data_IF_605999082481
#
_entry.id   IF_605999082481
#
_cell.length_a   1.000
_cell.length_b   1.000
_cell.length_c   1.000
_cell.angle_alpha   90.00
_cell.angle_beta   90.00
_cell.angle_gamma   90.00
#
_symmetry.space_group_name_H-M   'P 1'
#
loop_
_entity.id
_entity.type
_entity.pdbx_description
1 polymer ?
#
# COMPACT_ATOMS: atom_id res chain seq x y z
N UNK A 1 -15.08 37.65 36.21
CA UNK A 1 -15.71 39.06 35.23
C UNK A 1 -15.35 38.28 33.68
N UNK A 2 -16.73 38.13 33.44
CA UNK A 2 -17.68 38.40 32.24
C UNK A 2 -16.91 37.96 30.74
N UNK A 3 -17.67 36.48 30.31
CA UNK A 3 -18.51 36.66 29.19
C UNK A 3 -17.39 37.37 27.31
N UNK A 4 -18.32 36.71 26.70
CA UNK A 4 -19.45 35.95 26.21
C UNK A 4 -19.18 34.72 25.02
N UNK A 5 -20.60 34.20 25.42
CA UNK A 5 -20.44 33.07 24.31
C UNK A 5 -21.17 33.32 23.16
N UNK A 6 -21.37 32.87 21.75
CA UNK A 6 -21.88 33.40 20.95
C UNK A 6 -22.06 31.75 19.91
N UNK A 7 -23.26 31.66 19.77
CA UNK A 7 -23.39 30.58 18.71
C UNK A 7 -24.03 31.41 17.74
N UNK A 8 -23.80 31.24 16.19
CA UNK A 8 -24.44 31.01 15.32
C UNK A 8 -25.05 30.28 14.28
N UNK A 9 -26.56 29.65 14.73
CA UNK A 9 -27.29 28.99 13.51
C UNK A 9 -27.59 29.18 12.38
N UNK A 10 -27.82 28.14 11.11
CA UNK A 10 -28.53 27.87 10.36
C UNK A 10 -28.73 29.33 9.55
N UNK A 11 -28.24 28.29 8.32
CA UNK A 11 -29.75 28.68 7.01
C UNK A 11 -29.71 27.34 6.03
N UNK A 12 -30.28 26.57 5.77
CA UNK A 12 -31.34 25.52 5.15
C UNK A 12 -31.94 26.64 3.83
N UNK A 13 -31.34 26.09 2.29
CA UNK A 13 -32.48 26.69 1.56
C UNK A 13 -32.09 25.21 0.99
N UNK A 14 -33.79 24.65 0.84
CA UNK A 14 -34.23 24.33 -0.17
C UNK A 14 -34.83 24.78 -1.37
N UNK A 15 -34.42 24.32 -2.52
CA UNK A 15 -35.10 24.72 -3.71
C UNK A 15 -35.48 23.36 -4.69
N UNK A 16 -36.58 23.11 -4.30
CA UNK A 16 -37.26 22.69 -5.39
C UNK A 16 -37.40 23.59 -6.58
N UNK A 17 -37.58 22.49 -7.53
CA UNK A 17 -38.09 22.94 -9.03
C UNK A 17 -38.05 21.81 -10.16
N UNK A 18 -39.58 21.41 -10.00
CA UNK A 18 -40.50 20.67 -11.39
C UNK A 18 -40.36 21.45 -12.69
N UNK A 19 -40.27 20.68 -12.84
CA UNK A 19 -40.36 20.76 -14.77
C UNK A 19 -40.89 19.75 -15.82
N UNK A 20 -42.05 19.28 -15.65
CA UNK A 20 -42.82 18.34 -16.64
C UNK A 20 -42.75 18.92 -18.08
N UNK A 21 -42.64 18.37 -18.88
CA UNK A 21 -43.12 18.25 -20.31
C UNK A 21 -42.91 16.91 -21.10
N UNK A 22 -44.15 16.75 -21.64
CA UNK A 22 -44.57 15.65 -22.14
C UNK A 22 -44.43 15.97 -23.91
N UNK A 23 -43.67 14.78 -24.49
CA UNK A 23 -44.01 15.16 -26.11
C UNK A 23 -43.69 14.26 -27.05
N UNK A 24 -45.33 13.63 -27.17
CA UNK A 24 -45.42 12.34 -27.97
C UNK A 24 -44.89 12.71 -29.32
N UNK A 25 -43.97 11.84 -29.72
CA UNK A 25 -44.04 11.37 -31.14
C UNK A 25 -44.05 9.89 -31.60
N UNK A 26 -45.00 9.82 -32.92
CA UNK A 26 -45.90 8.38 -33.78
C UNK A 26 -44.69 7.95 -34.18
N UNK A 27 -44.87 7.16 -34.55
CA UNK A 27 -44.48 5.76 -35.58
C UNK A 27 -43.23 6.42 -36.95
N UNK A 28 -42.28 5.36 -36.87
CA UNK A 28 -42.30 4.15 -38.73
C UNK A 28 -41.59 2.68 -37.46
N UNK A 29 -42.20 1.89 -38.16
CA UNK A 29 -41.32 0.30 -38.00
C UNK A 29 -40.42 -0.15 -39.62
N UNK A 30 -39.02 -0.37 -39.59
CA UNK A 30 -39.06 -0.99 -40.23
C UNK A 30 -38.48 -2.52 -39.52
N UNK A 31 -38.89 -3.35 -39.98
CA UNK A 31 -39.18 -5.03 -39.96
C UNK A 31 -37.54 -5.18 -40.35
N UNK A 32 -36.33 -5.16 -39.61
CA UNK A 32 -35.07 -5.38 -40.00
C UNK A 32 -35.00 -7.39 -39.35
N UNK A 33 -35.39 -8.14 -39.91
CA UNK A 33 -34.87 -9.50 -39.57
C UNK A 33 -33.54 -9.66 -39.30
N UNK A 34 -32.80 -9.52 -37.79
CA UNK A 34 -31.56 -9.61 -37.65
C UNK A 34 -31.54 -11.13 -37.66
N UNK A 35 -30.60 -11.41 -38.15
CA UNK A 35 -29.80 -12.78 -37.99
C UNK A 35 -29.04 -12.90 -36.73
N UNK A 36 -29.64 -13.71 -35.77
CA UNK A 36 -29.08 -14.17 -34.23
C UNK A 36 -27.65 -14.90 -34.94
N UNK A 37 -26.76 -14.06 -35.18
CA UNK A 37 -25.31 -14.67 -34.98
C UNK A 37 -24.97 -14.99 -33.36
N UNK A 38 -25.63 -16.43 -32.81
CA UNK A 38 -24.93 -16.73 -31.65
C UNK A 38 -23.39 -17.00 -31.92
N UNK A 39 -22.68 -15.55 -31.63
CA UNK A 39 -21.40 -15.68 -31.16
C UNK A 39 -21.26 -16.10 -29.85
N UNK A 40 -20.78 -17.25 -29.44
CA UNK A 40 -20.69 -18.13 -28.45
C UNK A 40 -19.60 -17.56 -27.58
N UNK A 41 -19.92 -16.71 -26.62
CA UNK A 41 -19.35 -16.32 -25.74
C UNK A 41 -18.54 -17.68 -24.48
N UNK A 42 -17.53 -17.57 -25.39
CA UNK A 42 -16.10 -18.64 -25.03
C UNK A 42 -16.08 -18.07 -23.67
N UNK A 43 -16.14 -18.80 -22.40
CA UNK A 43 -16.18 -18.85 -21.21
C UNK A 43 -14.72 -17.71 -20.94
N UNK A 44 -15.24 -16.59 -20.70
CA UNK A 44 -14.41 -15.96 -19.20
C UNK A 44 -14.34 -16.34 -18.34
N UNK A 45 -12.59 -16.83 -18.12
CA UNK A 45 -12.26 -17.56 -16.47
C UNK A 45 -13.26 -16.82 -15.60
N UNK A 46 -13.82 -17.41 -14.40
CA UNK A 46 -14.01 -16.82 -13.08
C UNK A 46 -13.09 -15.75 -13.42
N UNK A 47 -13.51 -14.51 -12.58
CA UNK A 47 -12.22 -13.33 -12.53
C UNK A 47 -11.59 -13.93 -10.91
N UNK A 48 -10.75 -14.15 -11.62
CA UNK A 48 -9.45 -14.42 -11.02
C UNK A 48 -9.25 -13.37 -9.74
N UNK A 49 -9.98 -14.04 -8.68
CA UNK A 49 -9.09 -12.98 -7.32
C UNK A 49 -8.06 -12.46 -7.88
N UNK A 50 -7.81 -11.51 -7.86
CA UNK A 50 -6.85 -10.26 -7.92
C UNK A 50 -6.47 -10.54 -6.39
N UNK A 51 -5.35 -11.72 -6.30
CA UNK A 51 -4.74 -11.60 -5.00
C UNK A 51 -3.98 -10.45 -5.26
N UNK A 52 -4.02 -9.23 -4.91
CA UNK A 52 -2.63 -8.04 -4.74
C UNK A 52 -1.65 -8.80 -4.77
N UNK A 53 -1.03 -8.89 -5.87
CA UNK A 53 0.73 -9.04 -6.27
C UNK A 53 1.01 -8.56 -5.60
N UNK A 54 1.67 -7.65 -4.23
CA UNK A 54 2.46 -6.89 -4.28
C UNK A 54 3.71 -7.45 -5.32
N UNK A 55 3.75 -5.85 -5.98
CA UNK A 55 4.81 -6.20 -6.94
C UNK A 55 5.99 -6.30 -5.96
N UNK A 56 6.55 -7.43 -7.07
CA UNK A 56 7.81 -7.63 -6.19
C UNK A 56 9.26 -6.52 -6.00
N UNK A 57 9.37 -6.36 -4.63
CA UNK A 57 10.51 -4.73 -4.76
C UNK A 57 11.91 -5.45 -4.49
N UNK A 58 12.28 -5.39 -5.92
CA UNK A 58 13.99 -5.85 -6.19
C UNK A 58 14.32 -4.63 -6.13
N UNK A 59 16.06 -4.73 -5.57
CA UNK A 59 16.75 -3.72 -5.00
C UNK A 59 18.03 -4.18 -6.74
N UNK A 60 18.09 -2.75 -7.41
CA UNK A 60 18.97 -2.99 -8.85
C UNK A 60 20.35 -2.93 -8.38
N UNK A 61 20.94 -1.67 -7.58
CA UNK A 61 21.96 -1.41 -6.82
C UNK A 61 22.82 -2.55 -5.65
N UNK A 62 23.67 -2.13 -5.45
CA UNK A 62 24.49 -2.83 -4.32
C UNK A 62 24.20 -2.71 -2.93
N UNK A 63 23.87 -1.38 -2.67
CA UNK A 63 23.00 -1.20 -1.48
C UNK A 63 21.28 -0.68 -1.82
N UNK A 64 20.27 -1.04 -1.12
CA UNK A 64 18.91 -0.52 -1.13
C UNK A 64 18.52 0.53 0.17
N UNK A 65 17.93 1.14 0.50
CA UNK A 65 17.54 2.24 0.80
C UNK A 65 15.82 2.33 0.76
N UNK A 66 15.14 2.18 1.68
CA UNK A 66 13.82 2.11 2.21
C UNK A 66 13.47 3.14 3.56
N UNK A 67 12.93 4.19 2.80
CA UNK A 67 12.32 5.68 3.85
C UNK A 67 10.91 5.16 4.03
N UNK A 68 10.27 5.19 5.09
CA UNK A 68 9.12 4.77 5.71
C UNK A 68 8.84 5.92 6.80
N UNK A 69 7.51 6.82 5.87
CA UNK A 69 6.90 7.38 6.71
C UNK A 69 6.10 7.62 7.22
N UNK A 70 6.26 7.37 8.91
CA UNK A 70 4.89 6.79 10.11
C UNK A 70 4.19 7.76 10.59
N UNK A 71 2.70 7.49 10.53
CA UNK A 71 2.11 8.01 11.72
C UNK A 71 2.65 8.26 13.19
N UNK A 72 2.50 9.56 13.89
CA UNK A 72 3.13 9.35 15.10
C UNK A 72 2.87 8.62 16.03
N UNK A 73 1.41 8.32 16.05
CA UNK A 73 0.54 7.15 16.77
C UNK A 73 0.62 6.43 16.54
N UNK A 74 1.68 5.90 14.99
CA UNK A 74 1.35 4.32 14.94
C UNK A 74 2.90 3.65 15.24
N UNK A 75 3.56 4.19 15.38
CA UNK A 75 5.04 3.78 15.51
C UNK A 75 4.99 2.67 16.18
N UNK A 76 4.29 2.12 17.20
CA UNK A 76 4.15 0.71 18.01
C UNK A 76 3.66 0.27 17.41
N UNK A 77 2.93 0.10 16.81
CA UNK A 77 2.24 -0.51 15.30
C UNK A 77 2.90 -1.02 14.04
N UNK A 78 4.00 0.03 13.93
CA UNK A 78 4.96 -0.07 12.59
C UNK A 78 6.37 -1.06 13.35
N UNK A 79 6.50 -1.02 14.43
CA UNK A 79 7.75 -1.79 15.14
C UNK A 79 7.67 -2.91 15.71
N UNK A 80 6.18 -3.36 15.56
CA UNK A 80 5.46 -4.78 16.31
C UNK A 80 5.53 -5.72 14.43
N UNK A 81 4.99 -5.19 13.60
CA UNK A 81 5.51 -5.04 12.23
C UNK A 81 6.88 -5.64 12.04
N UNK A 82 8.01 -4.70 12.13
CA UNK A 82 9.20 -4.97 12.03
C UNK A 82 9.58 -5.58 12.74
N UNK A 83 9.22 -6.05 13.98
CA UNK A 83 10.14 -7.54 14.71
C UNK A 83 9.23 -8.45 13.94
N UNK A 84 7.85 -8.54 13.66
CA UNK A 84 7.79 -9.94 13.04
C UNK A 84 8.30 -10.21 11.37
N UNK A 85 8.60 -9.33 10.71
CA UNK A 85 9.58 -9.45 9.77
C UNK A 85 10.95 -9.75 10.30
N UNK A 86 11.69 -9.36 11.16
CA UNK A 86 12.97 -9.91 11.74
C UNK A 86 12.23 -11.46 12.51
N UNK A 87 11.33 -12.05 12.55
CA UNK A 87 11.04 -13.10 12.92
C UNK A 87 10.78 -14.04 11.94
N UNK A 88 10.11 -13.65 10.73
CA UNK A 88 9.84 -14.37 9.51
C UNK A 88 11.14 -14.24 8.73
N UNK A 89 12.11 -13.35 8.58
CA UNK A 89 13.45 -13.73 8.31
C UNK A 89 14.61 -14.80 8.93
N UNK A 90 14.55 -14.61 10.05
CA UNK A 90 15.18 -15.33 10.76
C UNK A 90 15.01 -16.50 11.19
N UNK A 91 13.70 -17.26 10.88
CA UNK A 91 13.00 -18.45 11.32
C UNK A 91 12.87 -19.29 9.47
N UNK A 92 13.36 -18.66 8.83
CA UNK A 92 12.87 -18.73 7.24
C UNK A 92 13.97 -19.66 7.16
N UNK A 93 13.52 -21.08 6.69
CA UNK A 93 14.03 -22.59 5.66
C UNK A 93 15.48 -21.32 4.12
N UNK A 94 14.21 -20.29 3.70
CA UNK A 94 14.71 -19.95 3.11
C UNK A 94 16.30 -19.63 2.79
N UNK A 95 17.25 -20.06 2.15
CA UNK A 95 19.05 -19.62 2.19
C UNK A 95 18.96 -17.92 1.40
N UNK A 96 17.98 -17.78 0.76
CA UNK A 96 17.62 -16.33 0.46
C UNK A 96 17.13 -14.99 1.22
N UNK A 97 16.29 -15.82 2.73
CA UNK A 97 15.64 -14.67 3.60
C UNK A 97 16.53 -14.83 4.74
N UNK A 98 17.62 -15.66 4.42
CA UNK A 98 18.44 -15.64 5.81
C UNK A 98 19.82 -14.42 5.50
N UNK A 99 20.04 -14.53 3.98
CA UNK A 99 21.29 -13.44 3.58
C UNK A 99 20.45 -12.20 3.50
N UNK A 100 19.54 -12.11 3.21
CA UNK A 100 18.62 -10.96 3.52
C UNK A 100 18.53 -10.59 5.27
N UNK A 101 18.16 -11.34 6.38
CA UNK A 101 18.26 -10.78 7.24
C UNK A 101 19.72 -10.56 7.78
N UNK A 102 20.40 -11.00 6.96
CA UNK A 102 22.15 -10.76 7.63
C UNK A 102 22.43 -9.27 7.39
N UNK A 103 22.05 -8.64 5.94
CA UNK A 103 22.41 -7.15 5.48
C UNK A 103 21.40 -6.55 5.78
N UNK A 104 20.30 -6.81 6.46
CA UNK A 104 19.25 -5.67 6.00
C UNK A 104 19.30 -4.88 8.09
N UNK A 105 19.04 -3.59 7.89
CA UNK A 105 18.95 -2.69 9.12
C UNK A 105 18.21 -1.57 9.13
N UNK A 106 17.25 -1.76 10.47
CA UNK A 106 16.56 -1.30 10.49
C UNK A 106 16.87 -0.16 11.83
N UNK A 107 16.38 1.66 10.90
CA UNK A 107 16.62 2.63 12.04
C UNK A 107 15.64 3.66 11.93
N UNK A 108 15.61 4.23 13.07
CA UNK A 108 14.55 5.22 13.60
C UNK A 108 15.52 6.36 13.70
N UNK A 109 14.80 7.75 13.20
CA UNK A 109 15.59 8.66 13.24
C UNK A 109 14.75 9.44 14.43
N UNK A 110 15.15 9.83 15.57
CA UNK A 110 15.06 10.61 16.28
C UNK A 110 14.35 12.21 16.20
N UNK A 111 14.67 12.41 15.00
CA UNK A 111 13.82 14.01 14.44
C UNK A 111 12.81 13.23 13.45
N UNK A 112 12.25 14.04 13.66
CA UNK A 112 10.66 13.61 12.56
C UNK A 112 11.09 14.23 11.61
N UNK A 113 10.22 13.54 10.33
CA UNK A 113 10.40 13.99 8.90
C UNK A 113 9.88 15.38 8.97
N UNK A 114 9.57 16.12 7.57
CA UNK A 114 9.70 17.23 7.56
C UNK A 114 7.74 17.69 7.84
N UNK A 115 6.93 16.62 7.41
CA UNK A 115 6.03 16.50 8.02
C UNK A 115 5.68 16.19 9.56
N UNK A 116 6.27 16.19 9.92
CA UNK A 116 5.61 15.64 11.60
C UNK A 116 5.50 13.64 11.69
N UNK A 117 5.75 13.01 10.44
CA UNK A 117 6.22 11.59 10.26
C UNK A 117 7.06 11.12 10.83
N UNK A 118 7.14 10.18 11.97
CA UNK A 118 8.22 9.74 12.23
C UNK A 118 9.25 8.78 11.01
N UNK A 119 10.36 8.87 11.02
CA UNK A 119 11.29 8.56 10.14
C UNK A 119 11.80 7.03 10.26
N UNK A 120 10.98 6.12 9.40
CA UNK A 120 12.28 4.61 9.93
C UNK A 120 12.67 4.61 8.48
N UNK A 121 14.02 4.43 8.58
CA UNK A 121 15.09 3.74 7.68
C UNK A 121 15.71 2.53 7.21
N UNK A 122 15.31 1.32 6.31
CA UNK A 122 16.14 0.16 6.32
C UNK A 122 16.91 1.05 5.20
N UNK A 123 18.07 0.08 5.29
CA UNK A 123 19.19 -0.06 4.86
C UNK A 123 19.58 -1.49 4.55
N UNK A 124 19.79 -1.91 2.89
CA UNK A 124 19.74 -3.14 2.57
C UNK A 124 21.60 -3.06 2.22
N UNK A 125 22.58 -3.76 2.90
CA UNK A 125 23.96 -3.18 2.48
C UNK A 125 24.49 -5.28 3.18
N UNK A 126 25.13 -5.67 2.02
CA UNK A 126 25.12 -5.80 0.79
C UNK A 126 23.76 -6.16 0.02
N UNK A 127 23.08 -5.40 -1.01
CA UNK A 127 21.61 -6.67 -1.61
C UNK A 127 22.00 -7.75 -2.13
N UNK A 128 21.02 -8.56 -1.74
CA UNK A 128 20.93 -10.09 -2.39
C UNK A 128 20.40 -9.88 -3.68
N UNK A 129 20.98 -9.75 -4.72
CA UNK A 129 20.60 -9.38 -5.83
C UNK A 129 19.35 -10.09 -6.62
N UNK A 130 18.25 -9.53 -7.30
CA UNK A 130 17.40 -10.76 -7.86
C UNK A 130 16.15 -10.67 -6.16
N UNK A 131 16.46 -10.46 -5.45
CA UNK A 131 15.56 -10.67 -3.92
C UNK A 131 14.16 -9.97 -4.02
N UNK A 132 13.26 -10.55 -3.62
CA UNK A 132 12.03 -9.49 -2.89
C UNK A 132 12.44 -8.57 -1.88
N UNK A 133 11.95 -7.57 -1.79
CA UNK A 133 12.48 -7.32 -0.67
C UNK A 133 10.86 -6.85 -0.06
N UNK A 134 9.67 -7.56 -0.65
CA UNK A 134 8.49 -6.98 -0.38
C UNK A 134 7.99 -7.26 1.05
N UNK A 135 8.06 -6.09 2.61
CA UNK A 135 7.66 -6.93 3.76
C UNK A 135 6.13 -7.84 3.87
N UNK A 136 5.14 -7.04 3.38
CA UNK A 136 4.10 -7.95 3.02
C UNK A 136 4.11 -9.55 2.18
N UNK A 137 5.17 -9.82 1.45
CA UNK A 137 5.27 -10.94 0.82
C UNK A 137 6.48 -11.77 1.63
N UNK A 138 6.97 -11.26 2.48
CA UNK A 138 8.32 -11.79 3.25
C UNK A 138 7.46 -12.34 4.68
N UNK A 139 6.25 -11.66 4.89
CA UNK A 139 5.58 -11.93 6.26
C UNK A 139 4.37 -13.07 5.89
N UNK A 140 3.92 -13.38 4.32
CA UNK A 140 2.97 -14.40 4.09
C UNK A 140 3.82 -15.61 3.96
N UNK A 141 5.01 -15.53 4.02
CA UNK A 141 6.03 -17.09 4.01
C UNK A 141 6.12 -17.61 5.40
N UNK A 142 5.85 -16.72 6.63
CA UNK A 142 5.87 -17.09 7.74
C UNK A 142 4.81 -16.86 8.83
N UNK A 143 3.72 -16.68 8.37
CA UNK A 143 2.36 -16.88 9.34
C UNK A 143 1.39 -16.81 8.75
N UNK A 144 0.45 -17.06 9.43
CA UNK A 144 -1.04 -17.72 8.87
C UNK A 144 -1.40 -16.79 8.77
N UNK A 145 -2.81 -17.04 7.50
CA UNK A 145 -3.42 -15.98 6.95
C UNK A 145 -4.35 -15.10 7.77
N UNK A 146 -4.35 -15.27 9.05
CA UNK A 146 -5.64 -14.75 9.72
C UNK A 146 -4.51 -14.08 11.07
N UNK A 147 -3.21 -14.24 11.21
CA UNK A 147 -2.29 -13.42 11.44
C UNK A 147 -1.58 -12.00 10.59
N UNK A 148 -1.34 -12.97 9.23
CA UNK A 148 -0.83 -11.70 7.90
C UNK A 148 -1.95 -10.39 7.89
N UNK A 149 -3.25 -10.83 8.21
CA UNK A 149 -4.38 -10.24 7.78
C UNK A 149 -4.24 -8.96 8.95
N UNK A 150 -4.12 -9.10 10.20
CA UNK A 150 -3.70 -8.47 11.25
C UNK A 150 -2.70 -7.69 10.96
N UNK A 151 -1.16 -8.39 10.59
CA UNK A 151 0.01 -7.44 10.07
C UNK A 151 0.15 -6.84 8.94
N UNK A 152 -0.59 -6.69 7.98
CA UNK A 152 -0.62 -6.25 6.89
C UNK A 152 -1.73 -4.98 7.19
N UNK A 153 -3.01 -5.11 7.92
CA UNK A 153 -3.57 -4.31 8.39
C UNK A 153 -2.83 -3.25 9.47
N UNK A 154 -1.95 -3.75 10.40
CA UNK A 154 -1.46 -2.55 11.17
C UNK A 154 -0.33 -2.12 10.46
N UNK A 155 0.84 -2.70 9.40
CA UNK A 155 1.10 -2.23 8.43
C UNK A 155 1.14 -0.89 7.28
N UNK A 156 -0.16 -1.28 6.51
CA UNK A 156 -0.70 -0.36 6.10
C UNK A 156 -1.31 1.07 6.77
N UNK A 157 -1.95 1.02 7.57
CA UNK A 157 -2.52 1.73 8.27
C UNK A 157 -1.73 2.88 9.27
N UNK A 158 -0.32 2.66 9.57
CA UNK A 158 0.69 2.91 10.12
C UNK A 158 1.17 4.26 9.14
N UNK A 159 1.47 3.57 7.88
CA UNK A 159 1.78 4.96 6.86
C UNK A 159 1.18 6.40 6.78
N UNK A 160 2.01 7.46 7.12
CA UNK A 160 1.34 8.59 6.52
C UNK A 160 1.48 9.00 5.64
N UNK A 161 2.41 8.96 4.72
CA UNK A 161 2.76 9.52 3.17
C UNK A 161 3.75 8.22 2.31
N UNK A 162 3.62 6.86 2.85
CA UNK A 162 3.86 5.95 1.69
C UNK A 162 5.97 5.42 2.32
N UNK A 163 6.25 4.91 0.99
CA UNK A 163 7.52 4.02 1.25
C UNK A 163 8.37 5.40 -0.16
N UNK A 164 9.53 5.43 0.22
CA UNK A 164 10.39 6.02 -0.56
C UNK A 164 11.50 4.47 -0.95
N UNK A 165 11.52 4.19 -2.22
CA UNK A 165 12.93 2.96 -2.32
C UNK A 165 13.59 3.43 -3.52
N UNK A 166 15.23 3.30 -2.91
CA UNK A 166 16.03 4.10 -3.12
C UNK A 166 17.19 3.31 -3.66
N UNK A 167 17.77 3.29 -4.92
CA UNK A 167 18.80 2.26 -5.09
C UNK A 167 19.87 3.44 -5.04
N UNK A 168 21.19 2.56 -4.42
CA UNK A 168 22.56 3.72 -4.10
C UNK A 168 23.58 2.84 -4.60
N UNK A 169 24.53 3.18 -5.08
CA UNK A 169 25.97 2.99 -5.32
C UNK A 169 26.69 4.24 -5.06
N UNK A 170 27.80 3.20 -4.64
CA UNK A 170 29.15 4.02 -3.68
C UNK A 170 29.87 4.97 -4.81
N UNK A 171 30.01 5.75 -4.12
CA UNK A 171 30.37 7.43 -5.40
C UNK A 171 32.20 7.48 -4.74
N UNK A 172 32.11 6.86 -3.15
CA UNK A 172 33.72 7.31 -2.34
C UNK A 172 33.50 6.90 -0.96
N UNK A 173 34.61 5.85 -0.50
CA UNK A 173 34.66 5.25 0.96
C UNK A 173 35.93 6.06 1.35
N UNK A 174 35.28 7.16 2.31
CA UNK A 174 36.49 7.69 3.40
C UNK A 174 37.39 6.84 4.09
N UNK A 175 36.83 5.51 4.04
CA UNK A 175 37.71 4.91 5.32
C UNK A 175 38.55 3.84 4.17
N UNK A 176 39.11 3.98 3.52
CA UNK A 176 39.72 3.17 2.03
C UNK A 176 40.72 3.79 1.60
#
# INVERSE_FOLDING_TARGET
MFRTVIPLKAIMRRRLLTGAVAATSVLTVPTVTSVSTSAQQAGRPPAEQATMASSARVFGADTGLVLNFIKPDKTADFEAVVAKLKEALSTSANPVRKQQAASWRVYKSPDPAASGSALYVFIVDPVVKGADYSVSAILAEAFSSAELSTLYKQYTDAYGQGQNFVNLSLVSDFGK
#
